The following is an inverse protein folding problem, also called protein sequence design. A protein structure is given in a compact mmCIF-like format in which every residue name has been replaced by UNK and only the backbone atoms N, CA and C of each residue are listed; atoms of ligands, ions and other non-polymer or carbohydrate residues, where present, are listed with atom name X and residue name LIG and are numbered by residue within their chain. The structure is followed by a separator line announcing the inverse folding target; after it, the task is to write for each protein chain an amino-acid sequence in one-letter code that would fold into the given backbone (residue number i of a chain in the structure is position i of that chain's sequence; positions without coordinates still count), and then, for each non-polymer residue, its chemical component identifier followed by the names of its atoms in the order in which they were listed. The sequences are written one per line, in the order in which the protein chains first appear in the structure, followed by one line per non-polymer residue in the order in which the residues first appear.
data_IF_770117414868
#
_entry.id   IF_770117414868
#
_cell.length_a   1.000
_cell.length_b   1.000
_cell.length_c   1.000
_cell.angle_alpha   90.00
_cell.angle_beta   90.00
_cell.angle_gamma   90.00
#
_symmetry.space_group_name_H-M   'P 1'
#
loop_
_entity.id
_entity.type
_entity.pdbx_description
1 polymer ?
#
# COMPACT_ATOMS: atom_id res chain seq x y z
N UNK A 1 22.07 -27.14 -32.30
CA UNK A 1 21.83 -25.50 -32.18
C UNK A 1 20.53 -25.43 -31.18
N UNK A 2 19.94 -26.20 -31.48
CA UNK A 2 18.59 -26.22 -30.61
C UNK A 2 18.28 -26.48 -29.05
N UNK A 3 19.56 -26.46 -28.64
CA UNK A 3 19.57 -26.55 -26.90
C UNK A 3 20.03 -25.12 -26.73
N UNK A 4 20.47 -24.35 -26.93
CA UNK A 4 20.82 -23.06 -26.74
C UNK A 4 19.46 -22.26 -27.04
N UNK A 5 19.02 -22.38 -28.02
CA UNK A 5 17.54 -21.66 -28.33
C UNK A 5 16.44 -22.05 -27.02
N UNK A 6 16.26 -23.22 -26.52
CA UNK A 6 15.51 -23.51 -25.65
C UNK A 6 15.94 -23.37 -24.26
N UNK A 7 17.26 -22.83 -23.94
CA UNK A 7 17.83 -22.05 -22.85
C UNK A 7 17.49 -20.36 -22.58
N UNK A 8 18.08 -19.80 -23.95
CA UNK A 8 16.93 -18.56 -24.39
C UNK A 8 15.85 -18.25 -23.96
N UNK A 9 14.74 -19.36 -24.52
CA UNK A 9 13.45 -19.11 -24.28
C UNK A 9 12.76 -19.28 -22.96
N UNK A 10 13.47 -20.35 -21.89
CA UNK A 10 13.40 -20.37 -20.63
C UNK A 10 13.96 -19.29 -19.62
N UNK A 11 14.74 -18.44 -20.03
CA UNK A 11 15.42 -17.54 -19.84
C UNK A 11 14.69 -15.92 -19.54
N UNK A 12 14.46 -16.44 -20.78
CA UNK A 12 13.61 -15.01 -21.25
C UNK A 12 11.74 -15.32 -20.42
N UNK A 13 11.70 -16.47 -20.15
CA UNK A 13 10.42 -16.41 -19.53
C UNK A 13 10.44 -16.62 -18.24
N UNK A 14 11.88 -16.91 -17.51
CA UNK A 14 11.95 -16.09 -16.02
C UNK A 14 12.22 -14.49 -15.96
N UNK A 15 12.50 -14.39 -17.10
CA UNK A 15 12.96 -12.49 -17.01
C UNK A 15 11.41 -11.84 -16.95
N UNK A 16 10.37 -12.48 -17.70
CA UNK A 16 9.36 -11.65 -17.73
C UNK A 16 8.32 -11.72 -16.36
N UNK A 17 8.60 -13.03 -15.81
CA UNK A 17 8.06 -13.54 -14.24
C UNK A 17 8.31 -12.27 -13.36
N UNK A 18 9.89 -12.59 -13.18
CA UNK A 18 10.14 -11.89 -12.46
C UNK A 18 10.09 -10.39 -12.33
N UNK A 19 10.14 -9.97 -13.97
CA UNK A 19 10.31 -8.51 -14.16
C UNK A 19 8.80 -7.85 -13.65
N UNK A 20 7.99 -8.80 -13.82
CA UNK A 20 6.53 -8.44 -13.83
C UNK A 20 5.80 -8.28 -11.93
N UNK A 21 6.93 -9.77 -11.70
CA UNK A 21 6.98 -9.73 -9.77
C UNK A 21 7.16 -8.68 -9.41
N UNK A 22 8.28 -7.90 -9.62
CA UNK A 22 9.08 -7.03 -9.00
C UNK A 22 7.99 -5.40 -9.31
N UNK A 23 7.16 -5.43 -10.11
CA UNK A 23 6.43 -4.50 -10.53
C UNK A 23 5.35 -4.55 -9.69
N UNK A 24 4.97 -5.72 -9.16
CA UNK A 24 3.93 -5.99 -8.07
C UNK A 24 4.14 -5.30 -6.53
N UNK A 25 5.77 -6.04 -6.15
CA UNK A 25 5.51 -5.37 -5.53
C UNK A 25 5.71 -3.53 -4.81
N UNK A 26 6.13 -2.96 -5.78
CA UNK A 26 6.16 -1.63 -6.22
C UNK A 26 4.80 -1.02 -6.00
N UNK A 27 4.07 -1.75 -6.22
CA UNK A 27 2.00 -1.49 -5.75
C UNK A 27 1.75 -1.31 -4.83
N UNK A 28 2.70 -2.15 -3.73
CA UNK A 28 2.06 -2.74 -2.72
C UNK A 28 2.16 -1.94 -1.52
N UNK A 29 2.58 -0.36 -1.94
CA UNK A 29 2.41 0.80 -0.72
C UNK A 29 0.64 1.38 -0.19
N UNK A 30 0.21 1.02 0.35
CA UNK A 30 -1.14 1.54 0.89
C UNK A 30 -1.52 2.64 0.55
N UNK A 31 -2.48 2.59 -0.74
CA UNK A 31 -2.83 3.81 -1.27
C UNK A 31 -3.38 5.32 -0.18
N UNK A 32 -3.79 5.01 0.87
CA UNK A 32 -3.82 5.59 2.09
C UNK A 32 -2.97 5.45 3.17
N UNK A 33 -1.99 6.67 3.20
CA UNK A 33 -1.23 6.81 4.54
C UNK A 33 -2.13 6.72 5.91
N UNK A 34 -3.19 7.02 5.59
CA UNK A 34 -4.11 7.38 7.06
C UNK A 34 -5.61 6.07 7.17
N UNK A 35 -5.88 5.74 8.31
CA UNK A 35 -7.29 4.93 7.80
C UNK A 35 -8.53 5.89 7.76
N UNK A 36 -9.38 5.05 6.62
CA UNK A 36 -10.97 5.65 6.97
C UNK A 36 -11.23 6.35 8.05
N UNK A 37 -10.87 5.65 9.12
CA UNK A 37 -11.13 5.93 10.99
C UNK A 37 -10.60 7.05 11.77
N UNK A 38 -8.87 7.21 11.05
CA UNK A 38 -8.31 8.33 11.20
C UNK A 38 -8.81 9.25 10.82
N UNK A 39 -9.71 9.51 10.20
CA UNK A 39 -10.31 11.15 9.39
C UNK A 39 -9.84 12.11 10.89
N UNK A 40 -9.83 13.33 11.03
CA UNK A 40 -10.19 14.38 11.62
C UNK A 40 -11.46 14.61 11.34
N UNK A 41 -12.26 14.20 12.68
CA UNK A 41 -14.18 14.29 12.27
C UNK A 41 -14.30 15.87 12.31
N UNK A 42 -14.17 16.46 11.39
CA UNK A 42 -14.31 17.74 10.78
C UNK A 42 -15.75 18.41 11.21
N UNK A 43 -17.08 17.68 11.48
CA UNK A 43 -18.20 17.33 12.38
C UNK A 43 -17.99 17.35 13.86
N UNK A 44 -18.24 18.50 14.60
CA UNK A 44 -19.04 17.84 15.73
C UNK A 44 -19.52 16.70 15.59
N UNK A 45 -19.62 15.34 16.58
CA UNK A 45 -20.30 14.38 16.80
C UNK A 45 -21.82 14.82 17.66
N UNK A 46 -22.72 14.70 16.96
CA UNK A 46 -23.82 14.47 17.50
C UNK A 46 -23.77 14.16 19.00
N UNK A 47 -24.05 15.03 20.18
CA UNK A 47 -24.06 14.78 21.63
C UNK A 47 -23.02 14.79 22.10
N UNK A 48 -22.04 15.07 21.93
CA UNK A 48 -20.52 15.44 22.32
C UNK A 48 -20.47 17.34 22.48
N UNK A 49 -21.08 17.69 23.71
CA UNK A 49 -20.85 19.53 24.01
C UNK A 49 -19.32 19.11 25.05
N UNK A 50 -18.40 19.93 24.22
CA UNK A 50 -17.47 19.93 25.10
C UNK A 50 -17.28 19.75 26.24
N UNK A 51 -16.50 18.43 26.36
CA UNK A 51 -15.66 17.74 27.48
C UNK A 51 -14.47 17.49 27.62
N UNK A 52 -13.59 18.07 26.55
CA UNK A 52 -12.20 17.49 26.58
C UNK A 52 -10.93 18.72 26.69
N UNK A 53 -11.79 19.57 26.66
CA UNK A 53 -11.02 21.59 26.56
C UNK A 53 -10.27 21.32 27.77
N UNK A 54 -10.72 20.78 28.55
CA UNK A 54 -9.79 20.41 30.33
C UNK A 54 -9.13 19.41 30.83
N UNK A 55 -8.62 18.73 29.48
CA UNK A 55 -7.24 17.58 30.03
C UNK A 55 -5.95 17.93 29.43
N UNK A 56 -5.87 19.25 29.57
CA UNK A 56 -4.33 19.51 29.15
C UNK A 56 -3.88 20.14 29.78
N UNK A 57 -4.03 20.47 31.01
CA UNK A 57 -3.31 21.14 32.37
C UNK A 57 -3.12 19.85 33.37
N UNK A 58 -2.16 19.25 33.17
CA UNK A 58 -1.51 18.50 34.41
C UNK A 58 -0.15 17.78 33.24
#
# INVERSE_FOLDING_TARGET
MSTWLIVLIIVLGLAVIIGNLSMLQKSAHPIRRKSLNDLEETLPRAGERKKNSDKSKD
#
